data_IF_094862397498
#
_entry.id   IF_094862397498
#
_cell.length_a   1.000
_cell.length_b   1.000
_cell.length_c   1.000
_cell.angle_alpha   90.00
_cell.angle_beta   90.00
_cell.angle_gamma   90.00
#
_symmetry.space_group_name_H-M   'P 1'
#
loop_
_entity.id
_entity.type
_entity.pdbx_description
1 polymer ?
#
# COMPACT_ATOMS: atom_id res chain seq x y z
N UNK A 1 23.02 13.00 1.25
CA UNK A 1 22.33 12.83 2.45
C UNK A 1 21.64 14.15 2.94
N UNK A 2 20.18 14.23 2.63
CA UNK A 2 20.24 15.09 3.59
C UNK A 2 20.35 15.56 4.84
N UNK A 3 20.71 16.88 5.70
CA UNK A 3 20.95 16.95 7.27
C UNK A 3 19.73 16.87 8.05
N UNK A 4 18.42 17.00 7.06
CA UNK A 4 17.30 16.54 8.56
C UNK A 4 17.31 15.00 8.44
N UNK A 5 17.38 14.04 7.77
CA UNK A 5 17.34 12.31 7.70
C UNK A 5 18.57 12.08 8.56
N UNK A 6 20.07 12.90 8.73
CA UNK A 6 20.74 12.37 9.49
C UNK A 6 20.15 12.46 10.93
N UNK A 7 19.76 14.18 11.11
CA UNK A 7 19.34 14.52 12.55
C UNK A 7 17.88 13.61 13.20
N UNK A 8 16.93 13.24 12.21
CA UNK A 8 15.81 12.19 12.63
C UNK A 8 16.44 11.18 12.89
N UNK A 9 16.83 10.20 12.42
CA UNK A 9 17.92 9.50 12.67
C UNK A 9 18.65 8.91 13.90
N UNK A 10 19.73 10.39 13.98
CA UNK A 10 20.28 10.59 15.51
C UNK A 10 19.80 10.66 16.36
N UNK A 11 18.34 11.36 16.82
CA UNK A 11 17.12 11.40 17.65
C UNK A 11 17.02 9.99 18.40
N UNK A 12 16.05 9.39 16.78
CA UNK A 12 15.82 8.18 16.88
C UNK A 12 16.90 6.85 17.64
N UNK A 13 18.13 6.63 17.28
CA UNK A 13 19.16 6.35 17.44
C UNK A 13 19.44 6.54 18.72
N UNK A 14 19.02 8.06 19.26
CA UNK A 14 19.39 7.76 20.55
C UNK A 14 18.83 7.55 21.75
N UNK A 15 17.30 7.68 21.53
CA UNK A 15 16.48 6.91 21.90
C UNK A 15 16.80 6.05 22.19
N UNK A 16 16.86 5.22 21.57
CA UNK A 16 17.52 3.73 21.62
C UNK A 16 18.54 3.25 22.07
N UNK A 17 19.53 3.95 22.43
CA UNK A 17 20.83 3.34 22.39
C UNK A 17 21.77 3.13 21.52
N UNK A 18 21.65 3.38 20.36
CA UNK A 18 22.55 3.18 19.07
C UNK A 18 23.17 4.18 18.77
N UNK A 19 24.21 4.14 17.90
CA UNK A 19 25.24 5.00 16.93
C UNK A 19 24.33 5.17 15.57
N UNK A 20 24.36 5.91 15.21
CA UNK A 20 23.98 7.04 13.88
C UNK A 20 24.09 5.96 12.99
N UNK A 21 25.30 5.04 12.49
CA UNK A 21 25.77 4.66 11.42
C UNK A 21 25.15 4.34 10.05
N UNK A 22 25.92 4.06 9.19
CA UNK A 22 25.46 4.19 7.58
C UNK A 22 24.52 2.55 7.72
N UNK A 23 25.36 1.81 8.42
CA UNK A 23 24.28 0.35 7.90
C UNK A 23 22.90 0.40 9.53
N UNK A 24 22.96 1.28 9.93
CA UNK A 24 21.82 1.69 11.25
C UNK A 24 20.52 2.06 9.84
N UNK A 25 20.55 3.02 9.08
CA UNK A 25 19.74 3.19 7.84
C UNK A 25 19.30 2.19 7.06
N UNK A 26 20.14 1.33 6.86
CA UNK A 26 20.22 0.42 6.01
C UNK A 26 19.22 -0.92 6.51
N UNK A 27 19.62 -1.14 7.68
CA UNK A 27 18.68 -2.41 8.48
C UNK A 27 17.68 -1.83 8.85
N UNK A 28 17.53 -0.57 9.49
CA UNK A 28 16.18 0.22 9.46
C UNK A 28 15.01 0.00 8.17
N UNK A 29 15.40 0.83 7.12
CA UNK A 29 14.94 0.25 6.11
C UNK A 29 14.43 -1.04 5.87
N UNK A 30 15.17 -1.57 5.74
CA UNK A 30 15.31 -3.27 5.43
C UNK A 30 13.61 -3.86 6.47
N UNK A 31 13.60 -3.17 7.68
CA UNK A 31 12.53 -3.55 9.01
C UNK A 31 11.36 -2.91 8.75
N UNK A 32 11.81 -1.53 8.44
CA UNK A 32 10.24 -0.82 8.40
C UNK A 32 9.60 -0.82 7.42
N UNK A 33 9.90 -0.85 5.91
CA UNK A 33 9.31 -1.51 5.44
C UNK A 33 9.61 -2.60 4.56
N UNK A 34 7.78 -2.87 4.26
CA UNK A 34 7.67 -3.80 2.99
C UNK A 34 7.41 -3.66 1.95
N UNK A 35 8.11 -4.35 0.79
CA UNK A 35 8.59 -3.91 -0.39
C UNK A 35 9.25 -2.78 -1.05
N UNK A 36 9.81 -3.14 -1.99
CA UNK A 36 10.41 -1.87 -2.55
C UNK A 36 11.61 -1.43 -2.40
N UNK A 37 12.15 -0.65 -3.32
CA UNK A 37 12.91 0.26 -3.26
C UNK A 37 13.23 1.47 -2.30
N UNK A 38 13.06 1.92 -1.14
CA UNK A 38 12.75 2.77 -0.80
C UNK A 38 13.65 4.38 -0.67
N UNK A 39 13.13 5.43 -1.00
CA UNK A 39 13.87 6.73 -1.09
C UNK A 39 14.16 7.48 0.04
N UNK A 40 15.08 7.92 0.50
CA UNK A 40 15.47 9.05 1.68
C UNK A 40 14.33 9.92 1.89
N UNK A 41 13.65 10.01 1.22
CA UNK A 41 12.68 10.76 1.34
C UNK A 41 10.93 9.96 1.93
N UNK A 42 11.00 9.17 1.47
CA UNK A 42 9.96 8.13 2.23
C UNK A 42 10.38 7.33 3.14
N UNK A 43 11.19 7.59 3.38
CA UNK A 43 11.85 7.09 5.19
C UNK A 43 12.16 8.19 5.66
N UNK A 44 12.59 9.22 5.62
CA UNK A 44 11.84 10.15 6.51
C UNK A 44 10.52 10.65 6.64
N UNK A 45 9.48 10.10 5.71
CA UNK A 45 8.48 10.57 5.84
C UNK A 45 7.75 9.41 7.22
N UNK A 46 8.12 8.23 6.78
CA UNK A 46 8.42 7.41 8.48
C UNK A 46 8.52 7.78 9.14
N UNK A 47 9.80 8.45 9.33
CA UNK A 47 10.07 8.71 10.66
C UNK A 47 9.48 9.73 11.46
N UNK A 48 9.16 10.56 10.93
CA UNK A 48 8.36 12.16 10.44
C UNK A 48 6.86 11.47 11.87
N UNK A 49 6.29 10.59 11.14
CA UNK A 49 5.15 9.76 12.01
C UNK A 49 5.39 8.90 13.11
N UNK A 50 6.52 8.34 12.92
CA UNK A 50 7.22 7.39 14.32
C UNK A 50 6.86 8.86 15.10
N UNK A 51 7.71 9.83 15.05
CA UNK A 51 8.50 10.76 16.14
C UNK A 51 6.99 11.69 16.72
N UNK A 52 5.86 11.77 15.74
CA UNK A 52 4.61 12.19 15.66
C UNK A 52 4.08 11.13 17.30
N UNK A 53 3.75 10.37 16.69
CA UNK A 53 3.10 9.19 17.55
C UNK A 53 3.95 8.91 18.52
N UNK A 54 5.23 8.98 18.87
CA UNK A 54 5.95 7.82 19.61
C UNK A 54 6.44 7.02 19.24
N UNK A 55 5.78 6.30 17.77
CA UNK A 55 6.20 4.87 17.54
C UNK A 55 7.32 4.19 17.44
N UNK A 56 7.70 2.93 17.85
CA UNK A 56 9.06 2.64 17.38
C UNK A 56 9.45 1.64 15.79
N UNK A 57 9.87 2.04 15.07
CA UNK A 57 9.60 1.22 13.75
C UNK A 57 10.52 -0.09 13.66
N UNK A 58 11.27 -0.20 15.14
CA UNK A 58 12.41 -1.48 15.44
C UNK A 58 10.97 -2.34 15.83
N UNK A 59 10.31 -2.19 16.98
CA UNK A 59 9.68 -3.33 17.38
C UNK A 59 8.21 -3.85 16.19
N UNK A 60 7.95 -3.47 15.37
CA UNK A 60 6.75 -2.70 14.25
C UNK A 60 6.31 -2.30 14.97
N UNK A 61 6.00 -1.65 15.69
CA UNK A 61 4.63 -0.72 15.99
C UNK A 61 3.91 0.30 15.51
N UNK A 62 5.06 0.67 14.30
CA UNK A 62 4.88 1.43 12.57
C UNK A 62 5.80 0.92 11.50
N UNK A 63 5.33 0.31 10.41
CA UNK A 63 6.06 -0.09 9.01
C UNK A 63 5.18 1.06 8.01
N UNK A 64 5.70 0.84 6.74
CA UNK A 64 5.20 1.55 5.30
C UNK A 64 4.94 0.57 4.92
N UNK A 65 4.18 0.81 3.65
CA UNK A 65 4.27 0.24 2.25
C UNK A 65 4.56 1.56 1.70
N UNK A 66 5.58 1.71 0.75
CA UNK A 66 5.35 2.68 -0.89
C UNK A 66 4.82 3.09 -1.37
N UNK A 67 4.43 4.07 -1.24
CA UNK A 67 3.37 4.41 -2.36
C UNK A 67 3.74 5.37 -3.35
N UNK A 68 3.10 5.95 -4.41
CA UNK A 68 3.52 6.88 -5.61
C UNK A 68 3.83 8.33 -5.20
N UNK A 69 5.80 8.46 -4.86
CA UNK A 69 6.02 9.49 -4.11
C UNK A 69 5.78 9.83 -2.16
N UNK A 70 4.99 8.88 -2.17
CA UNK A 70 4.82 9.04 -0.49
C UNK A 70 4.86 7.45 0.44
N UNK A 71 4.35 7.43 1.36
CA UNK A 71 4.09 6.11 2.11
C UNK A 71 2.87 6.05 2.24
N UNK A 72 2.19 4.90 2.95
CA UNK A 72 1.16 3.94 3.51
C UNK A 72 1.77 3.72 4.90
N UNK A 73 1.75 4.79 6.40
CA UNK A 73 2.06 4.66 7.39
C UNK A 73 0.88 3.23 8.04
N UNK A 74 1.75 1.81 8.77
CA UNK A 74 0.57 0.96 9.11
C UNK A 74 1.30 0.76 10.57
N UNK A 75 0.14 1.33 11.45
CA UNK A 75 0.25 0.86 13.02
C UNK A 75 -0.09 -0.29 13.43
N UNK A 76 0.95 -1.41 14.00
CA UNK A 76 0.31 -2.77 14.52
C UNK A 76 -0.63 -1.93 15.75
N UNK A 77 -1.41 -3.53 15.97
CA UNK A 77 -2.14 -3.51 17.41
C UNK A 77 -1.65 -2.99 18.40
N UNK A 78 0.25 -3.68 18.94
CA UNK A 78 0.39 -3.01 19.83
C UNK A 78 0.77 -1.59 19.72
N UNK A 79 1.28 -1.18 19.00
CA UNK A 79 1.57 0.25 18.55
C UNK A 79 0.20 1.26 19.20
N UNK A 80 -1.09 0.65 18.51
CA UNK A 80 -2.46 1.40 18.74
C UNK A 80 -2.84 1.26 20.00
N UNK A 81 -2.52 0.49 20.82
CA UNK A 81 -2.96 -0.37 22.25
C UNK A 81 -1.59 0.76 22.64
N UNK A 82 -0.13 1.29 22.35
CA UNK A 82 0.54 1.85 23.01
C UNK A 82 0.06 3.46 23.36
N UNK A 83 -0.02 3.96 21.97
CA UNK A 83 -0.77 5.26 21.53
C UNK A 83 -1.69 5.70 22.67
N UNK A 84 -2.58 4.56 22.52
CA UNK A 84 -4.28 4.50 23.36
C UNK A 84 -3.96 4.89 25.23
N UNK A 85 -3.09 3.85 25.19
CA UNK A 85 -2.79 3.76 27.37
C UNK A 85 -1.96 4.76 27.40
N UNK A 86 -1.00 5.70 26.40
CA UNK A 86 -0.33 6.84 26.79
C UNK A 86 -1.11 7.91 26.43
N UNK A 87 -2.21 8.21 25.94
CA UNK A 87 -2.70 9.50 25.77
C UNK A 87 -3.11 10.00 27.09
N UNK A 88 -2.83 11.21 27.22
CA UNK A 88 -3.68 11.97 28.85
C UNK A 88 -4.83 11.90 28.82
N UNK A 89 -5.73 12.09 28.64
CA UNK A 89 -7.03 12.07 28.47
C UNK A 89 -7.85 10.47 28.45
N UNK A 90 -7.06 9.52 28.00
CA UNK A 90 -7.25 7.75 28.45
C UNK A 90 -8.13 7.84 29.70
N UNK A 91 -9.64 7.10 29.80
CA UNK A 91 -9.96 6.91 30.96
C UNK A 91 -10.45 5.37 30.89
N UNK A 92 -10.00 4.73 30.39
CA UNK A 92 -10.44 3.23 30.34
C UNK A 92 -11.33 2.80 29.02
N UNK A 93 -11.08 1.57 28.58
CA UNK A 93 -12.10 1.22 27.48
C UNK A 93 -12.93 -0.14 27.62
N UNK A 94 -14.01 -0.52 27.24
CA UNK A 94 -15.20 -1.54 27.59
C UNK A 94 -15.00 -2.18 26.09
N UNK A 95 -15.25 -3.45 25.97
CA UNK A 95 -15.69 -4.17 24.60
C UNK A 95 -17.04 -4.90 25.00
N UNK A 96 -18.18 -4.64 24.43
CA UNK A 96 -18.85 -6.06 24.09
C UNK A 96 -19.03 -6.51 22.56
N UNK A 97 -19.66 -7.84 22.98
CA UNK A 97 -19.63 -8.83 21.92
C UNK A 97 -21.36 -9.26 21.42
N UNK A 98 -21.73 -8.73 20.22
CA UNK A 98 -23.33 -9.05 19.52
C UNK A 98 -23.01 -10.90 18.63
N UNK A 99 -22.98 -11.51 19.80
CA UNK A 99 -22.79 -13.12 18.84
C UNK A 99 -23.83 -13.23 17.30
N UNK A 100 -25.46 -12.93 17.45
CA UNK A 100 -26.51 -12.90 16.75
C UNK A 100 -26.04 -12.16 15.26
N UNK A 101 -25.08 -10.73 15.78
CA UNK A 101 -25.36 -9.84 14.84
C UNK A 101 -23.91 -10.24 14.32
N UNK A 102 -23.08 -10.90 14.81
CA UNK A 102 -21.07 -10.48 14.83
C UNK A 102 -20.86 -9.38 14.78
N UNK A 103 -21.24 -8.89 15.55
CA UNK A 103 -21.04 -7.47 16.30
C UNK A 103 -19.72 -6.96 16.75
N UNK A 104 -18.98 -6.52 17.53
CA UNK A 104 -17.89 -5.99 18.58
C UNK A 104 -18.51 -4.14 18.69
N UNK A 105 -18.60 -3.77 19.56
CA UNK A 105 -18.90 -2.57 20.20
C UNK A 105 -17.34 -2.03 21.11
N UNK A 106 -17.13 -1.08 20.71
CA UNK A 106 -16.02 -0.21 21.61
C UNK A 106 -16.37 0.78 21.90
N UNK A 107 -16.08 1.32 23.57
CA UNK A 107 -16.78 2.27 23.93
C UNK A 107 -15.11 2.83 24.65
N UNK A 108 -14.81 3.56 24.67
CA UNK A 108 -13.71 4.56 25.02
C UNK A 108 -14.15 6.00 26.14
N UNK A 109 -13.63 5.95 26.77
CA UNK A 109 -13.69 6.86 28.13
C UNK A 109 -12.64 7.59 28.19
N UNK A 110 -12.91 9.49 28.43
CA UNK A 110 -12.05 10.05 28.04
C UNK A 110 -12.33 11.05 29.19
N UNK A 111 -11.45 11.44 30.06
CA UNK A 111 -11.74 12.60 31.71
C UNK A 111 -12.31 13.80 31.21
N UNK A 112 -11.53 14.40 30.19
CA UNK A 112 -12.39 15.58 29.72
C UNK A 112 -13.51 15.46 28.72
N UNK A 113 -14.69 14.29 28.67
CA UNK A 113 -15.88 14.20 28.19
C UNK A 113 -16.85 13.61 29.50
N UNK A 114 -18.02 13.75 29.01
CA UNK A 114 -19.08 13.11 29.90
C UNK A 114 -19.89 11.76 29.45
N UNK A 115 -19.43 12.10 27.69
CA UNK A 115 -19.65 10.72 27.13
C UNK A 115 -19.07 9.84 26.20
N UNK A 116 -18.71 8.90 26.37
CA UNK A 116 -17.83 7.93 25.74
C UNK A 116 -18.06 8.45 24.32
N UNK A 117 -16.93 7.83 23.69
CA UNK A 117 -16.65 7.12 22.26
C UNK A 117 -16.95 6.03 21.87
N UNK A 118 -18.34 5.66 21.51
CA UNK A 118 -19.17 4.40 20.73
C UNK A 118 -18.69 3.85 19.53
N UNK A 119 -18.13 3.25 18.92
CA UNK A 119 -17.99 2.82 17.85
C UNK A 119 -18.96 1.02 17.85
N UNK A 120 -19.32 0.52 16.90
CA UNK A 120 -19.75 -0.99 16.49
C UNK A 120 -19.26 -1.13 15.02
N UNK A 121 -18.76 -2.36 15.06
CA UNK A 121 -17.93 -3.34 13.61
C UNK A 121 -18.62 -4.47 13.47
N UNK A 122 -19.07 -5.04 12.48
CA UNK A 122 -19.47 -6.20 11.75
C UNK A 122 -18.88 -6.77 11.62
N UNK A 123 -18.66 -8.20 11.97
CA UNK A 123 -17.85 -9.14 11.38
C UNK A 123 -18.55 -9.23 9.47
N UNK A 124 -19.63 -9.22 9.32
CA UNK A 124 -19.60 -8.92 7.44
C UNK A 124 -19.06 -7.94 6.80
N UNK A 125 -19.06 -6.91 7.49
CA UNK A 125 -18.25 -5.77 6.37
C UNK A 125 -16.56 -5.67 6.97
N UNK A 126 -16.53 -6.83 7.78
CA UNK A 126 -14.70 -6.08 8.53
C UNK A 126 -13.77 -7.71 7.64
N UNK A 127 -14.89 -8.61 8.09
CA UNK A 127 -13.95 -10.32 7.26
C UNK A 127 -12.83 -10.13 6.27
N UNK A 128 -11.86 -10.09 6.18
CA UNK A 128 -11.01 -10.26 4.71
C UNK A 128 -10.61 -11.78 4.64
N UNK A 129 -10.75 -12.53 3.59
CA UNK A 129 -10.40 -13.58 2.99
C UNK A 129 -8.55 -13.88 3.43
N UNK A 130 -8.13 -13.43 4.45
CA UNK A 130 -6.59 -13.48 4.83
C UNK A 130 -6.58 -14.28 6.29
N UNK A 131 -5.27 -15.20 6.21
CA UNK A 131 -5.04 -15.85 7.40
C UNK A 131 -5.05 -15.60 8.66
N UNK A 132 -4.96 -14.60 9.01
CA UNK A 132 -5.31 -13.89 10.71
C UNK A 132 -7.20 -14.24 10.42
N UNK A 133 -7.87 -13.27 9.55
CA UNK A 133 -9.20 -13.61 9.77
C UNK A 133 -9.89 -15.22 9.93
N UNK A 134 -9.01 -16.09 9.09
CA UNK A 134 -9.50 -17.42 9.12
C UNK A 134 -8.89 -17.81 10.50
N UNK A 135 -8.03 -17.56 11.26
CA UNK A 135 -7.88 -18.23 12.22
C UNK A 135 -8.16 -17.71 13.78
N UNK A 136 -8.40 -16.26 13.64
CA UNK A 136 -8.82 -15.61 15.16
C UNK A 136 -10.07 -14.45 14.27
N UNK A 137 -11.34 -14.41 13.87
CA UNK A 137 -12.16 -13.84 13.09
C UNK A 137 -12.27 -12.70 14.44
N UNK A 138 -12.61 -13.69 15.68
CA UNK A 138 -13.46 -12.20 16.55
C UNK A 138 -12.63 -11.52 17.40
N UNK A 139 -11.22 -12.26 17.41
CA UNK A 139 -10.37 -10.81 17.97
C UNK A 139 -9.59 -10.33 16.83
N UNK A 140 -9.72 -10.37 15.45
CA UNK A 140 -9.27 -9.51 14.82
C UNK A 140 -10.65 -8.04 14.78
N UNK A 141 -11.55 -8.69 14.84
CA UNK A 141 -12.81 -7.91 14.76
C UNK A 141 -12.47 -7.22 15.83
N UNK A 142 -12.49 -7.40 16.84
CA UNK A 142 -12.01 -6.90 18.37
C UNK A 142 -11.51 -5.42 17.98
N UNK A 143 -10.22 -5.61 17.05
CA UNK A 143 -8.66 -5.01 16.92
C UNK A 143 -9.48 -4.09 16.04
N UNK A 144 -9.97 -3.99 15.03
CA UNK A 144 -10.39 -3.35 14.16
C UNK A 144 -11.59 -2.27 14.78
N UNK A 145 -12.34 -2.63 15.54
CA UNK A 145 -13.42 -2.25 16.35
C UNK A 145 -12.57 -1.05 17.47
N UNK A 146 -11.55 -1.39 18.00
CA UNK A 146 -10.71 -0.53 19.06
C UNK A 146 -10.34 0.22 17.92
N UNK A 147 -9.37 0.15 16.81
CA UNK A 147 -8.65 1.45 15.89
C UNK A 147 -9.72 2.41 15.06
N UNK A 148 -10.84 1.86 15.15
CA UNK A 148 -11.78 2.67 14.65
C UNK A 148 -12.17 3.97 15.81
N UNK A 149 -12.54 3.31 16.77
CA UNK A 149 -13.17 3.73 18.19
C UNK A 149 -12.17 4.68 18.49
N UNK A 150 -10.71 4.33 18.62
CA UNK A 150 -9.73 5.42 18.97
C UNK A 150 -9.58 6.69 18.15
N UNK A 151 -9.73 6.16 16.43
CA UNK A 151 -9.18 7.18 15.95
C UNK A 151 -10.51 8.61 16.23
N UNK A 152 -11.68 8.08 16.48
CA UNK A 152 -12.41 8.86 16.64
C UNK A 152 -12.25 9.56 17.99
N UNK A 153 -12.39 8.62 18.70
CA UNK A 153 -11.69 9.66 20.51
C UNK A 153 -10.60 10.13 20.28
N UNK A 154 -9.45 10.00 20.01
CA UNK A 154 -8.63 10.90 19.92
C UNK A 154 -8.05 12.02 18.64
N UNK A 155 -8.84 11.78 17.52
CA UNK A 155 -7.90 12.03 16.91
C UNK A 155 -6.78 11.62 15.66
N UNK A 156 -6.89 10.35 15.64
CA UNK A 156 -5.22 10.08 15.18
C UNK A 156 -5.82 9.76 13.95
N UNK A 157 -4.95 10.73 13.60
CA UNK A 157 -4.87 10.66 11.33
C UNK A 157 -3.37 10.19 10.84
N UNK A 158 -3.56 9.74 9.64
CA UNK A 158 -1.73 9.72 8.87
C UNK A 158 -1.31 8.12 8.89
N UNK A 159 -1.77 7.64 10.12
CA UNK A 159 -1.38 6.14 10.04
C UNK A 159 -2.75 5.58 9.79
N UNK A 160 -2.74 4.19 9.70
CA UNK A 160 -3.57 2.97 9.42
C UNK A 160 -3.27 1.62 10.02
N UNK A 161 -4.39 0.96 9.93
CA UNK A 161 -4.40 -0.69 9.92
C UNK A 161 -4.07 -1.19 8.60
N UNK A 162 -3.46 -2.65 9.25
CA UNK A 162 -2.78 -3.33 8.42
C UNK A 162 -4.16 -3.53 6.72
N UNK A 163 -5.48 -3.76 7.53
CA UNK A 163 -6.52 -4.28 6.50
C UNK A 163 -6.77 -2.94 5.79
N UNK A 164 -6.61 -1.75 5.97
CA UNK A 164 -6.84 -0.45 5.44
C UNK A 164 -5.48 0.12 4.74
N UNK A 165 -4.64 -0.64 5.28
CA UNK A 165 -3.48 -0.02 4.21
C UNK A 165 -2.98 -0.87 2.80
N UNK A 166 -3.40 -2.03 3.60
CA UNK A 166 -3.76 -3.34 2.19
C UNK A 166 -5.06 -2.64 0.80
N UNK A 167 -5.92 -2.46 1.57
CA UNK A 167 -6.82 -1.64 0.68
C UNK A 167 -6.60 -0.16 -0.07
N UNK A 168 -6.23 0.57 0.61
CA UNK A 168 -5.29 2.01 0.16
C UNK A 168 -4.31 1.67 -0.72
N UNK A 169 -3.40 0.51 -0.82
CA UNK A 169 -2.65 -0.20 -1.39
C UNK A 169 -3.45 -0.85 -2.72
N UNK A 170 -4.26 -2.13 -2.11
CA UNK A 170 -5.31 -2.47 -3.56
C UNK A 170 -6.17 -1.66 -4.37
N UNK A 171 -6.65 -0.62 -3.64
CA UNK A 171 -7.40 0.61 -4.45
C UNK A 171 -6.39 1.50 -5.44
N UNK A 172 -5.30 1.68 -4.94
CA UNK A 172 -4.10 2.57 -5.92
C UNK A 172 -3.47 1.69 -6.55
N UNK A 173 -3.89 0.06 -6.57
CA UNK A 173 -3.35 -0.89 -7.71
C UNK A 173 -4.83 -1.45 -8.44
N UNK A 174 -5.88 -0.22 -8.54
CA UNK A 174 -5.82 -0.29 -9.94
C UNK A 174 -4.88 -0.48 -10.60
N UNK A 175 -4.07 -1.42 -11.24
CA UNK A 175 -2.54 -1.42 -11.23
C UNK A 175 -2.81 -0.74 -12.66
N UNK A 176 -2.43 0.09 -13.19
CA UNK A 176 -1.36 -0.09 -14.55
C UNK A 176 -0.50 -0.22 -13.87
N UNK A 177 0.34 -1.31 -13.84
CA UNK A 177 1.58 -2.44 -13.72
C UNK A 177 2.39 -1.26 -14.79
N UNK A 178 2.97 -0.48 -14.62
CA UNK A 178 3.93 0.33 -15.34
C UNK A 178 4.81 -0.68 -16.33
N UNK A 179 5.66 -1.71 -15.70
CA UNK A 179 6.14 -3.03 -15.86
C UNK A 179 7.80 -2.34 -14.88
N UNK A 180 9.20 -2.89 -15.43
CA UNK A 180 10.56 -3.09 -14.95
C UNK A 180 11.33 -2.23 -15.41
N UNK A 181 11.17 -1.02 -15.67
CA UNK A 181 11.71 0.64 -16.02
C UNK A 181 13.51 0.55 -16.66
N UNK A 182 13.50 0.09 -15.29
CA UNK A 182 15.12 -0.87 -15.07
C UNK A 182 15.89 -1.95 -15.82
N UNK A 183 14.90 -2.99 -16.12
CA UNK A 183 15.18 -3.97 -16.83
C UNK A 183 15.85 -4.36 -17.92
N UNK A 184 17.36 -4.39 -18.13
CA UNK A 184 17.63 -4.28 -19.58
C UNK A 184 17.75 -4.79 -20.66
N UNK A 185 16.19 -5.80 -20.52
CA UNK A 185 15.31 -6.43 -21.60
C UNK A 185 14.34 -5.31 -21.98
N UNK A 186 13.67 -5.10 -21.38
CA UNK A 186 12.51 -3.83 -21.88
C UNK A 186 12.25 -3.21 -23.00
N UNK A 187 13.86 -2.44 -23.35
CA UNK A 187 13.74 -1.81 -24.46
C UNK A 187 12.98 -2.93 -25.59
N UNK A 188 14.26 -4.12 -25.35
CA UNK A 188 14.03 -4.96 -26.48
C UNK A 188 12.70 -5.45 -26.71
N UNK A 189 11.95 -5.93 -25.25
CA UNK A 189 10.70 -6.91 -25.01
C UNK A 189 9.62 -5.72 -25.80
N UNK A 190 9.51 -3.94 -25.66
CA UNK A 190 8.70 -2.96 -26.00
C UNK A 190 8.89 -3.30 -27.66
N UNK A 191 10.07 -3.28 -28.06
CA UNK A 191 10.38 -2.82 -29.42
C UNK A 191 9.74 -4.30 -30.10
N UNK A 192 10.04 -5.12 -29.70
CA UNK A 192 9.30 -6.67 -30.29
C UNK A 192 7.32 -6.57 -30.32
N UNK A 193 7.08 -6.46 -29.10
CA UNK A 193 5.78 -5.96 -29.17
C UNK A 193 5.27 -5.54 -29.99
N UNK A 194 6.03 -3.46 -29.96
CA UNK A 194 5.70 -2.93 -31.18
C UNK A 194 5.87 -3.46 -33.01
N UNK A 195 6.70 -4.29 -33.41
CA UNK A 195 6.84 -4.88 -34.48
C UNK A 195 5.49 -5.73 -34.69
N UNK A 196 5.40 -6.61 -33.69
CA UNK A 196 4.21 -7.80 -33.47
C UNK A 196 2.24 -6.61 -33.97
N UNK A 197 2.42 -5.73 -32.90
CA UNK A 197 1.63 -4.88 -33.19
C UNK A 197 1.27 -4.12 -34.66
N UNK A 198 2.32 -3.87 -35.05
CA UNK A 198 1.48 -3.38 -36.67
C UNK A 198 2.02 -4.09 -37.77
N UNK A 199 1.58 -5.44 -37.23
CA UNK A 199 1.29 -6.61 -37.75
C UNK A 199 -0.32 -7.15 -37.64
N UNK A 200 -1.03 -6.42 -36.87
CA UNK A 200 -2.53 -6.70 -36.23
C UNK A 200 -2.48 -7.49 -35.42
N UNK A 201 -3.86 -7.78 -34.88
CA UNK A 201 -3.89 -7.92 -33.71
C UNK A 201 -3.48 -9.80 -33.29
N UNK A 202 -3.91 -10.51 -34.61
CA UNK A 202 -3.15 -11.73 -34.53
C UNK A 202 -1.88 -12.34 -34.13
N UNK A 203 -0.78 -11.16 -34.91
CA UNK A 203 0.41 -11.58 -34.59
C UNK A 203 1.25 -10.86 -33.14
N UNK A 204 -0.18 -9.55 -32.72
CA UNK A 204 0.41 -8.92 -31.32
C UNK A 204 -0.24 -10.26 -30.23
N UNK A 205 -0.89 -10.87 -30.85
CA UNK A 205 -1.43 -11.84 -29.52
C UNK A 205 -0.54 -13.03 -29.34
N UNK A 206 0.23 -13.70 -30.79
CA UNK A 206 1.41 -14.90 -30.76
C UNK A 206 1.94 -14.35 -29.60
N UNK A 207 2.53 -12.77 -30.17
CA UNK A 207 3.93 -12.55 -29.13
C UNK A 207 3.32 -12.70 -28.01
N UNK A 208 2.23 -11.97 -27.34
CA UNK A 208 1.99 -11.72 -25.92
C UNK A 208 1.41 -12.90 -25.52
N UNK A 209 1.43 -14.13 -26.19
CA UNK A 209 1.30 -15.58 -25.78
C UNK A 209 2.47 -16.09 -25.46
N UNK A 210 3.41 -16.21 -25.98
CA UNK A 210 4.80 -16.66 -25.99
C UNK A 210 5.76 -16.22 -25.00
N UNK A 211 5.24 -14.97 -24.24
CA UNK A 211 6.22 -14.45 -23.50
C UNK A 211 6.18 -15.41 -21.98
N UNK A 212 6.83 -14.93 -21.28
CA UNK A 212 7.28 -15.59 -19.46
C UNK A 212 6.50 -15.04 -19.11
N UNK A 213 5.77 -15.30 -17.71
CA UNK A 213 5.07 -14.63 -16.52
C UNK A 213 5.91 -13.44 -16.64
N UNK A 214 7.56 -13.57 -16.27
CA UNK A 214 8.68 -12.71 -15.73
C UNK A 214 8.50 -11.32 -16.97
N UNK A 215 8.52 -11.80 -18.32
CA UNK A 215 8.54 -10.89 -19.25
C UNK A 215 7.44 -9.88 -19.15
N UNK A 216 6.49 -10.81 -19.26
CA UNK A 216 5.15 -10.29 -18.86
C UNK A 216 4.99 -8.57 -17.58
N UNK A 217 5.20 -9.31 -16.76
CA UNK A 217 6.11 -8.10 -15.62
C UNK A 217 6.73 -7.00 -16.19
N UNK A 218 7.51 -7.69 -16.77
CA UNK A 218 9.23 -6.62 -17.14
C UNK A 218 8.55 -5.48 -18.31
N UNK A 219 7.88 -5.92 -18.91
CA UNK A 219 6.73 -4.68 -20.04
C UNK A 219 5.93 -4.12 -19.21
N UNK A 220 4.66 -4.63 -18.60
CA UNK A 220 3.90 -4.29 -17.80
C UNK A 220 2.54 -3.59 -18.40
N UNK A 221 1.35 -3.59 -17.63
CA UNK A 221 0.09 -3.40 -18.17
C UNK A 221 -0.05 -1.98 -19.13
N UNK A 222 0.76 -1.03 -19.18
CA UNK A 222 0.83 0.14 -19.78
C UNK A 222 1.55 0.28 -21.46
N UNK A 223 2.33 -0.35 -21.28
CA UNK A 223 2.80 -0.71 -22.99
C UNK A 223 2.45 -1.80 -23.33
N UNK A 224 1.66 -2.75 -22.57
CA UNK A 224 0.75 -3.98 -23.23
C UNK A 224 -0.93 -3.33 -23.72
N UNK A 225 -0.90 -1.84 -23.23
CA UNK A 225 -2.21 -1.81 -23.18
C UNK A 225 -2.32 -0.86 -24.84
N UNK A 226 -0.55 0.06 -24.78
CA UNK A 226 -0.39 0.57 -25.77
C UNK A 226 -0.40 0.13 -26.87
N UNK A 227 0.34 -0.99 -27.15
CA UNK A 227 0.10 -1.82 -28.23
C UNK A 227 -0.76 -2.65 -28.74
N UNK A 228 -1.30 -3.23 -27.48
CA UNK A 228 -3.10 -3.52 -28.18
C UNK A 228 -3.54 -2.54 -29.02
N UNK A 229 -3.67 -1.71 -28.53
CA UNK A 229 -4.56 -0.30 -29.16
C UNK A 229 -4.26 -0.23 -30.33
N UNK A 230 -2.71 -0.14 -30.81
CA UNK A 230 -1.62 -0.30 -32.17
C UNK A 230 -2.32 -0.74 -32.83
N UNK A 231 -2.25 -2.50 -32.30
CA UNK A 231 -2.63 -3.38 -33.24
C UNK A 231 -4.12 -3.38 -33.69
N UNK A 232 -4.81 -3.09 -32.72
CA UNK A 232 -6.59 -2.43 -33.54
C UNK A 232 -6.60 -1.68 -34.44
N UNK A 233 -5.98 -0.77 -34.06
CA UNK A 233 -5.99 0.24 -35.34
C UNK A 233 -5.26 0.39 -36.68
N UNK A 234 -4.35 -1.24 -36.36
CA UNK A 234 -4.14 -1.74 -37.85
C UNK A 234 -4.89 -2.46 -38.81
N UNK A 235 -5.88 -3.76 -37.56
CA UNK A 235 -6.88 -4.34 -37.83
C UNK A 235 -8.46 -3.08 -38.49
N UNK A 236 -8.56 -2.16 -37.89
CA UNK A 236 -9.50 -1.21 -38.12
C UNK A 236 -9.25 -0.51 -39.25
N UNK A 237 -8.59 0.36 -39.79
CA UNK A 237 -7.82 0.75 -41.10
C UNK A 237 -8.62 0.06 -42.58
N UNK A 238 -9.63 0.92 -42.88
CA UNK A 238 -10.08 -0.15 -44.03
C UNK A 238 -8.61 -0.02 -45.47
N UNK A 239 -8.64 -0.57 -45.80
CA UNK A 239 -7.75 -0.80 -46.92
C UNK A 239 -7.99 0.48 -48.10
N UNK A 240 -7.45 1.27 -48.25
CA UNK A 240 -7.53 2.38 -49.52
C UNK A 240 -7.97 1.82 -50.79
N UNK A 241 -9.20 1.56 -50.98
CA UNK A 241 -9.41 1.05 -52.29
C UNK A 241 -8.73 2.41 -53.51
N UNK A 242 -7.64 1.52 -53.58
CA UNK A 242 -6.75 2.31 -55.21
C UNK A 242 -7.18 1.30 -55.86
N UNK A 243 -9.08 1.17 -56.41
CA UNK A 243 -9.14 1.26 -58.02
C UNK A 243 -9.46 2.15 -58.81
N UNK A 244 -8.29 2.86 -59.32
CA UNK A 244 -8.62 3.08 -60.71
C UNK A 244 -9.40 3.75 -61.30
N UNK A 245 -9.52 5.00 -61.26
CA UNK A 245 -9.91 6.11 -62.44
C UNK A 245 -9.25 5.46 -63.46
N UNK A 246 -9.53 5.12 -64.68
CA UNK A 246 -9.24 4.39 -65.91
C UNK A 246 -11.08 4.55 -66.87
N UNK A 247 -11.24 5.23 -67.78
CA UNK A 247 -12.07 5.02 -68.76
C UNK A 247 -13.05 4.88 -68.66
N UNK A 248 -14.03 6.68 -69.19
CA UNK A 248 -14.59 6.82 -70.55
C UNK A 248 -14.56 8.66 -70.45
#
# INVERSE_FOLDING_TARGET
MSTALSTMAGKLAARLGMDAGTDLMNTLKNTAFKGGNVTDEQFTALLIVANQYGLNPWTKEIYAFPDKGGIVPVVGVDGWARIINEHPQFDGMEFSYDKEEGACTCKIYRKDRKHPTIVTEYMGECKRNTQPWQSHPTRMLRHKTLIQCARLAFGFAGIFDQDEAERVIEGTTAEVHAGHESDSRRPDLIAKGESAARLGTVKYQEFWVALSAEEKQVIGAVEKRRMYDMSLAVDNAEPVNVAETEAE
#
